data_IF_884858203266
#
_entry.id   IF_884858203266
#
_cell.length_a   1.000
_cell.length_b   1.000
_cell.length_c   1.000
_cell.angle_alpha   90.00
_cell.angle_beta   90.00
_cell.angle_gamma   90.00
#
_symmetry.space_group_name_H-M   'P 1'
#
loop_
_entity.id
_entity.type
_entity.pdbx_description
1 polymer ?
#
# COMPACT_ATOMS: atom_id res chain seq x y z
N UNK A 1 17.12 -5.13 11.83
CA UNK A 1 17.36 -5.86 10.97
C UNK A 1 18.36 -6.12 10.46
N UNK A 2 19.65 -5.84 11.28
CA UNK A 2 20.88 -6.02 10.28
C UNK A 2 21.50 -7.73 10.92
N UNK A 3 21.22 -7.89 11.99
CA UNK A 3 21.50 -9.18 12.80
C UNK A 3 20.25 -10.18 11.76
N UNK A 4 19.52 -9.69 11.43
CA UNK A 4 18.40 -10.94 10.53
C UNK A 4 19.51 -10.80 9.22
N UNK A 5 20.00 -9.99 8.67
CA UNK A 5 20.55 -9.98 7.32
C UNK A 5 21.75 -10.90 7.70
N UNK A 6 22.35 -10.70 8.21
CA UNK A 6 23.45 -11.72 8.76
C UNK A 6 23.42 -13.08 8.94
N UNK A 7 21.99 -13.45 9.27
CA UNK A 7 21.45 -14.79 9.14
C UNK A 7 20.92 -15.45 7.85
N UNK A 8 20.26 -14.65 7.34
CA UNK A 8 19.80 -15.05 6.10
C UNK A 8 20.84 -15.25 4.36
N UNK A 9 21.86 -14.26 4.68
CA UNK A 9 22.76 -14.36 3.97
C UNK A 9 23.61 -15.36 4.23
N UNK A 10 24.17 -15.41 5.37
CA UNK A 10 24.96 -16.79 6.00
C UNK A 10 24.54 -18.10 5.62
N UNK A 11 23.01 -18.36 5.98
CA UNK A 11 22.21 -19.32 5.61
C UNK A 11 22.40 -19.79 4.17
N UNK A 12 22.13 -18.95 3.22
CA UNK A 12 22.14 -18.89 1.91
C UNK A 12 23.40 -19.55 1.25
N UNK A 13 24.21 -18.95 1.78
CA UNK A 13 25.35 -19.27 1.76
C UNK A 13 26.22 -20.83 2.15
N UNK A 14 26.24 -20.83 3.42
CA UNK A 14 25.70 -22.53 4.09
C UNK A 14 24.93 -23.43 3.05
N UNK A 15 24.08 -23.15 2.51
CA UNK A 15 22.92 -24.09 1.78
C UNK A 15 23.69 -23.93 0.16
N UNK A 16 24.56 -23.12 -0.45
CA UNK A 16 25.32 -22.82 -1.98
C UNK A 16 26.19 -23.65 -1.08
N UNK A 17 27.08 -24.08 -0.05
CA UNK A 17 28.61 -24.95 0.20
C UNK A 17 27.89 -26.22 0.53
N UNK A 18 26.48 -26.66 1.12
CA UNK A 18 26.38 -27.95 1.25
C UNK A 18 26.22 -28.80 -0.05
N UNK A 19 25.76 -27.99 -1.58
CA UNK A 19 25.19 -28.42 -2.30
C UNK A 19 26.19 -28.73 -3.14
N UNK A 20 26.80 -29.89 -2.97
CA UNK A 20 28.12 -30.12 -4.24
C UNK A 20 27.59 -30.28 -5.50
N UNK A 21 28.30 -29.37 -6.28
CA UNK A 21 28.86 -29.17 -7.71
C UNK A 21 27.65 -28.22 -8.43
N UNK A 22 27.19 -27.11 -7.39
CA UNK A 22 26.64 -25.81 -7.57
C UNK A 22 27.16 -24.84 -7.82
N UNK A 23 27.72 -24.05 -8.66
CA UNK A 23 28.74 -22.83 -8.64
C UNK A 23 28.07 -21.76 -7.42
N UNK A 24 28.93 -20.81 -6.66
CA UNK A 24 28.72 -20.06 -6.00
C UNK A 24 28.20 -19.03 -6.33
N UNK A 25 26.68 -17.94 -5.76
CA UNK A 25 26.80 -17.23 -6.63
C UNK A 25 26.53 -16.16 -5.89
N UNK A 26 26.62 -14.75 -6.17
CA UNK A 26 26.17 -13.61 -5.13
C UNK A 26 24.50 -13.35 -4.03
N UNK A 27 24.71 -12.81 -2.85
CA UNK A 27 23.74 -13.02 -2.48
C UNK A 27 23.67 -11.14 -2.44
N UNK A 28 22.28 -11.18 -2.81
CA UNK A 28 22.44 -9.51 -2.86
C UNK A 28 20.73 -9.39 -2.11
N UNK A 29 20.58 -8.71 -0.99
CA UNK A 29 19.42 -8.31 0.04
C UNK A 29 19.34 -7.11 0.27
N UNK A 30 17.80 -6.72 0.17
CA UNK A 30 17.54 -4.87 -0.24
C UNK A 30 16.64 -4.96 0.63
N UNK A 31 15.85 -4.24 1.48
CA UNK A 31 15.05 -3.81 2.57
C UNK A 31 14.43 -2.74 1.44
N UNK A 32 13.04 -2.98 1.44
CA UNK A 32 12.37 -2.01 0.91
C UNK A 32 11.23 -1.55 1.80
N UNK A 33 11.66 0.19 2.54
CA UNK A 33 10.94 0.51 3.50
C UNK A 33 9.92 1.45 3.15
N UNK A 34 8.64 1.08 3.20
CA UNK A 34 7.54 1.71 2.74
C UNK A 34 7.34 3.01 4.17
N UNK A 35 7.84 3.10 5.10
CA UNK A 35 7.63 4.33 5.99
C UNK A 35 7.54 6.09 5.50
N UNK A 36 6.56 6.34 6.36
CA UNK A 36 6.25 7.79 5.77
C UNK A 36 7.32 8.69 6.15
N UNK A 37 7.98 8.13 7.46
CA UNK A 37 9.48 9.14 7.82
C UNK A 37 11.16 8.29 7.12
N UNK A 38 11.49 9.04 7.20
CA UNK A 38 13.09 8.58 6.46
C UNK A 38 13.75 6.82 7.61
N UNK A 39 14.05 6.34 6.94
CA UNK A 39 14.89 5.13 8.00
C UNK A 39 15.94 5.69 8.86
N UNK A 40 16.05 5.28 10.08
CA UNK A 40 16.31 5.92 11.05
C UNK A 40 16.97 4.87 12.20
N UNK A 41 16.85 4.00 11.69
CA UNK A 41 17.69 2.76 12.09
C UNK A 41 19.24 2.58 11.93
N UNK A 42 19.87 1.57 12.35
CA UNK A 42 21.33 1.73 11.90
C UNK A 42 21.35 0.63 10.88
N UNK A 43 22.14 0.95 10.26
CA UNK A 43 22.39 0.27 8.40
C UNK A 43 23.75 -0.20 8.49
N UNK A 44 24.25 -0.77 9.37
CA UNK A 44 25.47 -1.65 9.39
C UNK A 44 25.83 -2.43 11.02
N UNK A 45 26.03 -3.21 11.06
CA UNK A 45 26.92 -4.16 11.91
C UNK A 45 27.61 -3.12 13.25
N UNK A 46 28.59 -2.16 12.91
CA UNK A 46 29.17 -1.71 13.62
C UNK A 46 28.21 -0.74 14.36
N UNK A 47 27.65 0.04 13.87
CA UNK A 47 26.85 1.03 14.04
C UNK A 47 25.85 0.52 15.29
N UNK A 48 26.07 -0.75 15.69
CA UNK A 48 24.90 -1.57 17.19
C UNK A 48 26.21 -1.76 18.14
N UNK A 49 27.17 -1.43 18.07
CA UNK A 49 28.19 -1.50 19.06
C UNK A 49 28.69 0.14 19.30
N UNK A 50 28.57 -0.14 20.77
CA UNK A 50 29.35 1.43 21.24
C UNK A 50 30.80 1.06 21.23
N UNK A 51 31.81 1.85 21.30
CA UNK A 51 32.79 2.06 21.41
C UNK A 51 33.65 1.53 22.43
N UNK A 52 33.24 1.13 23.67
CA UNK A 52 32.89 0.29 24.54
C UNK A 52 33.59 -0.82 24.28
N UNK A 53 32.45 -1.33 23.50
CA UNK A 53 31.76 -2.89 23.09
C UNK A 53 32.80 -3.01 21.97
N UNK A 54 32.79 -2.49 20.87
CA UNK A 54 34.17 -2.53 19.84
C UNK A 54 34.94 -1.15 19.19
N UNK A 55 36.03 -0.82 20.02
CA UNK A 55 36.94 -0.05 20.35
C UNK A 55 37.32 -0.41 18.59
N UNK A 56 38.05 0.93 17.95
CA UNK A 56 39.15 1.09 17.00
C UNK A 56 40.21 -0.02 16.42
N UNK A 57 40.57 -0.84 17.56
CA UNK A 57 41.54 -1.50 17.57
C UNK A 57 41.45 -2.94 17.47
N UNK A 58 40.52 -2.96 17.42
CA UNK A 58 39.79 -4.57 17.34
C UNK A 58 38.55 -4.31 15.77
N UNK A 59 38.10 -3.19 15.60
CA UNK A 59 37.10 -2.64 14.39
C UNK A 59 37.08 -3.14 13.42
N UNK A 60 38.54 -3.64 12.81
CA UNK A 60 38.97 -3.90 11.89
C UNK A 60 39.06 -5.31 11.98
N UNK A 61 38.98 -5.86 12.59
CA UNK A 61 38.67 -7.54 12.86
C UNK A 61 37.30 -7.96 12.86
N UNK A 62 36.41 -6.87 12.90
CA UNK A 62 35.16 -7.36 12.81
C UNK A 62 34.49 -7.50 11.66
N UNK A 63 34.19 -8.30 10.74
CA UNK A 63 33.45 -7.79 9.65
C UNK A 63 31.94 -6.96 9.93
N UNK A 64 31.82 -5.82 9.11
CA UNK A 64 30.98 -4.99 8.67
C UNK A 64 29.59 -5.48 8.36
N UNK A 65 28.52 -5.88 8.58
CA UNK A 65 27.44 -6.19 7.48
C UNK A 65 26.63 -5.01 6.90
N UNK A 66 26.74 -4.97 5.56
CA UNK A 66 25.78 -3.41 5.59
C UNK A 66 24.31 -4.08 5.19
N UNK A 67 23.64 -3.20 5.44
CA UNK A 67 22.19 -2.79 5.22
C UNK A 67 21.59 -2.33 3.97
N UNK A 68 21.03 -2.49 2.97
CA UNK A 68 21.16 -1.94 1.69
C UNK A 68 19.46 -1.42 1.88
N UNK A 69 18.87 -0.29 2.34
CA UNK A 69 17.78 0.54 2.69
C UNK A 69 17.36 0.96 1.57
N UNK A 70 16.06 0.30 0.77
CA UNK A 70 15.50 1.09 0.12
C UNK A 70 14.45 1.84 0.51
N UNK A 71 14.46 3.02 0.26
CA UNK A 71 13.52 3.86 1.48
C UNK A 71 12.42 4.08 0.01
N UNK A 72 11.09 3.46 -0.13
CA UNK A 72 10.09 3.55 -1.25
C UNK A 72 9.76 5.11 -1.93
N UNK A 73 9.50 5.73 -0.67
CA UNK A 73 8.85 7.53 -0.60
C UNK A 73 10.05 8.13 -1.08
N UNK A 74 11.44 7.87 -1.32
CA UNK A 74 12.34 8.96 -1.07
C UNK A 74 12.61 8.28 -2.23
N UNK A 75 12.48 7.53 -3.25
CA UNK A 75 13.50 6.35 -4.17
C UNK A 75 14.17 7.80 -5.41
N UNK A 76 15.33 7.28 -5.63
CA UNK A 76 16.11 8.62 -6.88
C UNK A 76 15.24 7.82 -8.23
N UNK A 77 14.59 8.75 -9.25
CA UNK A 77 14.49 8.47 -10.29
C UNK A 77 14.99 7.73 -10.98
N UNK A 78 16.11 7.60 -11.06
CA UNK A 78 17.36 6.72 -11.90
C UNK A 78 17.11 5.43 -11.49
N UNK A 79 16.50 4.80 -10.43
CA UNK A 79 16.85 3.53 -9.88
C UNK A 79 14.74 3.26 -9.73
N UNK A 80 14.31 4.17 -9.67
CA UNK A 80 12.49 4.18 -10.21
C UNK A 80 12.27 3.49 -11.91
N UNK A 81 13.30 4.31 -12.73
CA UNK A 81 13.18 3.58 -14.02
C UNK A 81 13.46 2.38 -14.15
N UNK A 82 14.22 2.03 -13.79
CA UNK A 82 14.74 0.46 -13.80
C UNK A 82 13.66 -0.14 -13.30
N UNK A 83 12.83 -0.49 -12.68
CA UNK A 83 11.62 -0.91 -12.34
C UNK A 83 10.49 -0.97 -13.90
N UNK A 84 10.16 -2.16 -14.19
CA UNK A 84 9.37 -3.12 -15.58
C UNK A 84 8.00 -3.30 -15.02
N UNK A 85 7.31 -3.26 -13.81
CA UNK A 85 6.29 -3.97 -13.42
C UNK A 85 5.38 -2.77 -13.26
N UNK A 86 3.95 -3.10 -12.71
CA UNK A 86 3.66 -2.12 -11.95
C UNK A 86 4.17 -1.90 -10.74
N UNK A 87 5.02 -2.07 -9.89
CA UNK A 87 6.04 -1.90 -8.89
C UNK A 87 6.77 -0.21 -9.67
N UNK A 88 6.88 0.55 -10.91
CA UNK A 88 7.14 1.29 -11.03
C UNK A 88 5.90 2.39 -11.20
N UNK A 89 4.75 1.98 -11.26
CA UNK A 89 3.64 2.72 -10.84
C UNK A 89 3.84 3.31 -9.34
N UNK A 90 3.92 1.75 -8.41
CA UNK A 90 3.80 2.14 -6.93
C UNK A 90 4.55 3.44 -6.37
N UNK A 91 6.39 2.93 -6.89
CA UNK A 91 7.31 3.56 -6.49
C UNK A 91 7.11 4.62 -6.89
N UNK A 92 6.31 5.60 -8.28
CA UNK A 92 6.24 6.72 -9.16
C UNK A 92 5.43 7.83 -7.89
N UNK A 93 4.07 6.83 -8.30
CA UNK A 93 3.12 7.54 -7.13
C UNK A 93 3.50 7.74 -5.47
N UNK A 94 4.49 7.10 -4.74
CA UNK A 94 5.00 7.19 -3.24
C UNK A 94 5.88 8.25 -3.69
N UNK A 95 6.39 8.77 -4.68
CA UNK A 95 7.31 9.81 -4.56
C UNK A 95 6.47 11.03 -5.12
N UNK A 96 5.46 11.24 -6.11
CA UNK A 96 5.16 11.84 -6.61
C UNK A 96 3.59 12.40 -5.95
N UNK A 97 2.97 11.69 -4.96
CA UNK A 97 1.92 11.56 -4.81
C UNK A 97 0.62 11.90 -5.50
N UNK A 98 -0.07 13.07 -5.24
CA UNK A 98 -1.35 13.15 -5.83
C UNK A 98 -1.11 13.68 -7.01
N UNK A 99 0.28 14.30 -7.51
CA UNK A 99 0.76 15.08 -8.69
C UNK A 99 0.90 14.18 -9.66
N UNK A 100 1.04 12.61 -9.06
CA UNK A 100 1.50 11.51 -10.15
C UNK A 100 0.45 11.22 -10.91
N UNK A 101 0.98 11.04 -12.46
CA UNK A 101 0.20 10.96 -13.89
C UNK A 101 0.99 10.14 -14.65
N UNK A 102 0.20 9.46 -15.00
CA UNK A 102 0.84 8.04 -16.00
C UNK A 102 0.05 7.48 -16.91
N UNK A 103 0.32 7.54 -17.95
CA UNK A 103 -0.22 6.66 -19.47
C UNK A 103 -0.12 5.30 -19.27
N UNK A 104 0.73 4.90 -18.22
CA UNK A 104 1.21 3.03 -18.28
C UNK A 104 0.40 2.35 -18.11
N UNK A 105 0.10 1.39 -19.00
CA UNK A 105 -1.05 0.10 -18.79
C UNK A 105 -0.85 -0.88 -17.12
N UNK A 106 -1.33 -0.88 -16.39
CA UNK A 106 -1.61 -1.48 -15.52
C UNK A 106 -1.53 -2.67 -15.83
N UNK A 107 -0.78 -3.68 -15.30
CA UNK A 107 -0.53 -5.13 -15.69
C UNK A 107 -1.43 -5.76 -14.67
N UNK A 108 -1.41 -5.98 -13.76
CA UNK A 108 -2.13 -6.40 -12.00
C UNK A 108 -2.92 -5.70 -11.27
N UNK A 109 -3.98 -5.28 -11.78
CA UNK A 109 -5.26 -3.81 -11.25
C UNK A 109 -5.26 -4.14 -10.01
N UNK A 110 -5.66 -5.50 -9.54
CA UNK A 110 -6.46 -5.83 -8.28
C UNK A 110 -4.93 -5.88 -7.17
N UNK A 111 -4.22 -6.39 -7.72
CA UNK A 111 -2.86 -6.25 -6.49
C UNK A 111 -2.37 -4.89 -6.57
N UNK A 112 -2.13 -3.83 -7.52
CA UNK A 112 -1.70 -2.47 -8.08
C UNK A 112 -2.33 -1.37 -6.79
N UNK A 113 -3.72 -1.77 -6.89
CA UNK A 113 -4.99 -0.66 -6.55
C UNK A 113 -5.06 -1.46 -4.82
N UNK A 114 -4.35 -2.64 -4.60
CA UNK A 114 -4.62 -3.20 -3.18
C UNK A 114 -3.62 -2.52 -2.38
N UNK A 115 -2.33 -2.21 -3.03
CA UNK A 115 -1.06 -2.46 -2.72
C UNK A 115 -1.28 -0.32 -2.61
N UNK A 116 -1.34 -0.03 -3.16
CA UNK A 116 -1.91 1.96 -2.84
C UNK A 116 -2.42 2.03 -2.21
N UNK A 117 -3.91 1.60 -2.03
CA UNK A 117 -4.97 1.71 -0.75
C UNK A 117 -3.93 1.20 1.00
N UNK A 118 -3.08 -0.01 0.67
CA UNK A 118 -2.35 -0.07 1.99
C UNK A 118 -1.12 0.98 2.41
N UNK A 119 -1.17 1.60 1.12
CA UNK A 119 0.13 2.43 1.10
C UNK A 119 -0.32 3.74 1.75
N UNK A 120 -1.78 4.30 1.37
CA UNK A 120 -2.49 5.02 1.77
C UNK A 120 -3.21 5.23 2.97
N UNK A 121 -3.20 3.92 3.80
CA UNK A 121 -3.82 3.80 5.17
C UNK A 121 -4.92 3.61 4.93
N UNK A 122 -5.71 2.50 3.95
CA UNK A 122 -6.95 2.16 4.23
C UNK A 122 -6.80 0.63 4.41
N UNK A 123 -7.72 0.49 5.63
CA UNK A 123 -7.77 -0.79 6.52
C UNK A 123 -8.58 -2.24 5.74
N UNK A 124 -9.58 -1.38 4.99
CA UNK A 124 -10.22 -2.77 4.26
C UNK A 124 -9.94 -2.70 2.76
N UNK A 125 -9.30 -3.54 2.55
CA UNK A 125 -8.52 -3.90 1.16
C UNK A 125 -9.07 -4.66 0.57
N UNK A 126 -9.78 -5.67 1.65
CA UNK A 126 -10.11 -6.83 0.82
C UNK A 126 -11.19 -6.66 -0.23
N UNK A 127 -11.91 -5.83 -0.30
CA UNK A 127 -12.77 -5.41 -1.49
C UNK A 127 -12.80 -5.12 -2.06
N UNK A 128 -11.22 -4.67 -2.88
CA UNK A 128 -10.74 -4.82 -4.03
C UNK A 128 -10.92 -5.49 -5.27
N UNK A 129 -11.23 -6.52 -5.01
CA UNK A 129 -11.34 -7.37 -6.26
C UNK A 129 -13.06 -7.17 -6.64
N UNK A 130 -13.76 -7.04 -5.47
CA UNK A 130 -15.19 -6.68 -6.10
C UNK A 130 -15.71 -5.42 -5.99
N UNK A 131 -14.66 -4.33 -5.35
CA UNK A 131 -14.70 -3.28 -6.35
C UNK A 131 -14.47 -2.93 -7.82
N UNK A 132 -13.59 -3.43 -8.02
CA UNK A 132 -12.91 -3.53 -9.78
C UNK A 132 -13.92 -4.29 -10.55
N UNK A 133 -14.99 -5.31 -9.96
CA UNK A 133 -15.51 -5.61 -10.23
C UNK A 133 -17.00 -4.67 -11.11
N UNK A 134 -17.63 -4.16 -9.91
CA UNK A 134 -18.42 -3.29 -9.76
C UNK A 134 -18.17 -2.05 -10.79
N UNK A 135 -16.96 -1.90 -10.88
CA UNK A 135 -16.75 -0.69 -11.81
C UNK A 135 -16.35 -1.46 -13.50
N UNK A 136 -17.01 -2.41 -13.26
CA UNK A 136 -16.64 -3.36 -14.92
C UNK A 136 -15.05 -3.35 -15.52
N UNK A 137 -13.97 -3.18 -14.25
CA UNK A 137 -12.70 -3.68 -14.77
C UNK A 137 -12.50 -5.04 -14.65
N UNK A 138 -11.85 -5.33 -15.96
CA UNK A 138 -11.38 -6.74 -15.55
C UNK A 138 -9.86 -6.87 -15.65
N UNK A 139 -9.28 -8.20 -15.37
CA UNK A 139 -7.95 -7.99 -15.17
C UNK A 139 -7.04 -7.95 -16.44
N UNK A 140 -8.01 -8.70 -17.42
CA UNK A 140 -7.60 -8.72 -19.28
C UNK A 140 -7.68 -7.01 -19.60
N UNK A 141 -8.04 -6.24 -18.71
CA UNK A 141 -8.25 -5.08 -20.16
C UNK A 141 -7.20 -4.34 -19.89
N UNK A 142 -6.85 -3.17 -20.95
CA UNK A 142 -5.74 -2.52 -21.11
C UNK A 142 -6.63 -1.00 -20.46
N UNK A 143 -6.42 -0.71 -19.20
CA UNK A 143 -6.17 0.41 -18.90
C UNK A 143 -5.17 0.67 -18.19
N UNK A 144 -4.90 2.25 -18.62
CA UNK A 144 -3.68 3.07 -17.80
C UNK A 144 -3.95 3.35 -16.19
N UNK A 145 -2.80 3.82 -15.85
CA UNK A 145 -3.14 3.80 -14.48
C UNK A 145 -3.70 5.38 -14.24
N UNK A 146 -3.73 6.41 -14.79
CA UNK A 146 -4.91 8.00 -15.01
C UNK A 146 -6.26 7.17 -15.29
N UNK A 147 -6.31 6.42 -16.22
CA UNK A 147 -7.83 6.35 -16.28
C UNK A 147 -7.96 5.31 -15.04
N UNK A 148 -7.58 4.63 -14.55
CA UNK A 148 -7.87 3.40 -13.63
C UNK A 148 -7.93 4.88 -12.26
N UNK A 149 -7.05 5.27 -12.07
CA UNK A 149 -7.32 6.76 -10.95
C UNK A 149 -8.63 7.15 -10.84
N UNK A 150 -9.18 7.89 -11.78
CA UNK A 150 -10.09 8.13 -12.32
C UNK A 150 -11.28 7.99 -12.12
N UNK A 151 -11.50 6.75 -12.45
CA UNK A 151 -12.60 5.98 -11.90
C UNK A 151 -12.72 5.61 -10.66
N UNK A 152 -11.79 5.31 -10.27
CA UNK A 152 -11.54 5.14 -8.33
C UNK A 152 -11.98 6.63 -7.90
N UNK A 153 -11.68 7.24 -7.89
CA UNK A 153 -11.71 8.81 -7.29
C UNK A 153 -13.54 9.13 -7.98
N UNK A 154 -13.89 9.12 -8.87
CA UNK A 154 -15.66 9.22 -9.40
C UNK A 154 -16.06 8.40 -8.50
N UNK A 155 -15.63 7.30 -8.62
CA UNK A 155 -16.60 5.80 -7.72
C UNK A 155 -16.70 6.57 -6.06
N UNK A 156 -15.25 7.45 -5.59
CA UNK A 156 -14.96 7.22 -3.65
C UNK A 156 -15.98 8.59 -3.71
N UNK A 157 -16.13 9.92 -4.85
CA UNK A 157 -16.80 10.94 -4.77
C UNK A 157 -18.50 10.68 -4.56
N UNK A 158 -18.92 9.72 -5.82
CA UNK A 158 -20.17 9.22 -5.81
C UNK A 158 -20.87 8.79 -4.09
N UNK A 159 -19.95 7.58 -3.56
CA UNK A 159 -20.21 7.31 -2.25
C UNK A 159 -19.95 8.41 -1.32
N UNK A 160 -19.04 9.28 -1.20
CA UNK A 160 -19.17 10.19 -0.50
C UNK A 160 -20.58 11.58 -0.42
N UNK A 161 -20.66 11.60 -1.81
CA UNK A 161 -22.01 12.38 -2.20
C UNK A 161 -23.42 11.69 -1.60
N UNK A 162 -23.30 10.14 -1.89
CA UNK A 162 -24.72 9.33 -1.46
C UNK A 162 -24.63 8.96 0.55
N UNK A 163 -23.32 9.35 0.83
CA UNK A 163 -23.32 9.30 2.66
C UNK A 163 -23.57 10.34 2.89
N UNK A 164 -23.39 11.64 2.56
CA UNK A 164 -23.70 13.23 2.78
C UNK A 164 -24.94 12.87 2.39
N UNK A 165 -25.88 12.56 1.31
CA UNK A 165 -27.06 12.67 1.30
C UNK A 165 -27.63 12.03 2.46
N UNK A 166 -27.53 11.06 2.86
CA UNK A 166 -28.03 9.99 3.88
C UNK A 166 -28.12 10.13 5.22
N UNK A 167 -26.80 10.68 5.39
CA UNK A 167 -26.59 11.72 6.93
C UNK A 167 -27.39 12.89 7.36
N UNK A 168 -27.53 13.58 5.89
CA UNK A 168 -28.44 15.11 6.01
C UNK A 168 -29.75 14.23 6.32
N UNK A 169 -30.49 13.24 5.55
CA UNK A 169 -31.88 13.00 5.29
C UNK A 169 -31.83 12.24 6.58
N UNK A 170 -31.60 12.18 7.43
CA UNK A 170 -31.14 10.95 8.94
C UNK A 170 -31.66 12.10 9.81
N UNK A 171 -30.56 12.91 9.91
CA UNK A 171 -30.60 13.61 10.32
C UNK A 171 -31.31 14.41 10.84
N UNK A 172 -32.11 15.33 9.65
CA UNK A 172 -33.10 16.39 9.47
C UNK A 172 -34.35 15.46 10.05
N UNK A 173 -34.93 14.22 9.76
CA UNK A 173 -35.55 13.80 10.04
C UNK A 173 -35.90 13.45 11.48
N UNK A 174 -34.53 12.77 12.31
CA UNK A 174 -34.57 12.79 13.48
C UNK A 174 -35.28 14.61 14.46
N UNK A 175 -34.59 15.86 13.59
CA UNK A 175 -35.04 16.61 13.98
C UNK A 175 -36.51 16.76 14.30
N UNK A 176 -36.93 16.39 13.31
CA UNK A 176 -38.55 16.61 12.81
C UNK A 176 -39.44 15.49 13.49
N UNK A 177 -38.17 14.25 14.05
CA UNK A 177 -39.20 13.22 14.98
C UNK A 177 -39.65 12.82 14.25
N UNK A 178 -39.34 12.30 12.95
CA UNK A 178 -39.92 11.56 11.96
C UNK A 178 -39.16 9.82 12.34
N UNK A 179 -40.11 8.63 12.39
CA UNK A 179 -40.17 7.28 12.81
C UNK A 179 -38.83 6.74 12.25
N UNK A 180 -38.28 5.69 12.74
CA UNK A 180 -37.20 5.08 12.07
C UNK A 180 -37.70 4.65 10.55
N UNK A 181 -39.08 3.82 10.58
CA UNK A 181 -39.42 3.11 9.45
C UNK A 181 -39.58 4.60 8.25
N UNK A 182 -40.16 5.09 8.65
CA UNK A 182 -40.02 6.61 7.74
C UNK A 182 -39.07 6.87 6.87
N UNK A 183 -37.84 7.55 8.07
CA UNK A 183 -36.72 8.06 7.75
C UNK A 183 -35.61 6.67 6.83
N UNK A 184 -36.12 5.25 6.65
CA UNK A 184 -35.53 4.32 6.11
C UNK A 184 -35.99 4.46 4.66
N UNK A 185 -37.32 4.88 4.55
CA UNK A 185 -37.48 5.02 2.97
C UNK A 185 -37.32 6.11 2.43
N UNK A 186 -37.00 7.00 3.28
CA UNK A 186 -36.79 8.31 2.40
C UNK A 186 -35.29 8.53 2.23
N UNK A 187 -34.48 7.79 2.57
CA UNK A 187 -33.46 7.23 2.49
C UNK A 187 -33.22 6.47 1.20
N UNK A 188 -33.52 5.29 1.03
CA UNK A 188 -34.03 4.48 0.04
C UNK A 188 -34.56 5.26 -1.06
N UNK A 189 -35.18 5.67 -1.02
CA UNK A 189 -36.13 6.53 -2.18
C UNK A 189 -35.34 7.68 -2.55
N UNK A 190 -34.59 8.44 -2.13
CA UNK A 190 -33.60 9.59 -2.33
C UNK A 190 -32.35 9.25 -3.22
N UNK A 191 -31.90 8.31 -2.56
CA UNK A 191 -30.86 7.33 -2.93
C UNK A 191 -31.09 6.34 -4.13
N UNK A 192 -32.01 5.99 -4.24
CA UNK A 192 -32.56 4.76 -5.20
C UNK A 192 -31.86 3.39 -4.74
N UNK A 193 -31.78 3.34 -3.88
CA UNK A 193 -30.79 2.15 -3.44
C UNK A 193 -31.87 1.36 -2.75
N UNK A 194 -30.97 -0.23 -2.59
CA UNK A 194 -31.81 -1.17 -1.85
C UNK A 194 -31.81 -1.31 -0.51
N UNK A 195 -33.20 -1.87 0.47
CA UNK A 195 -33.66 -1.84 1.73
C UNK A 195 -32.11 -2.10 2.80
N UNK A 196 -31.77 -3.01 2.14
CA UNK A 196 -30.22 -3.44 2.85
C UNK A 196 -29.44 -2.51 3.03
N UNK A 197 -29.01 -2.01 1.76
CA UNK A 197 -28.07 -0.72 1.66
C UNK A 197 -28.66 0.64 2.18
N UNK A 198 -29.62 1.11 2.52
CA UNK A 198 -30.46 1.55 3.39
C UNK A 198 -30.33 1.55 4.52
N UNK A 199 -30.35 0.04 5.28
CA UNK A 199 -30.31 -0.16 6.75
C UNK A 199 -28.82 0.14 7.37
N UNK A 200 -27.89 -0.15 6.28
CA UNK A 200 -26.22 0.16 7.02
C UNK A 200 -26.08 1.74 7.03
N UNK A 201 -26.81 2.60 5.66
CA UNK A 201 -26.71 3.85 6.21
C UNK A 201 -26.99 4.55 7.72
N UNK A 202 -28.46 3.85 7.33
CA UNK A 202 -29.19 3.93 8.98
C UNK A 202 -28.51 3.27 10.38
N UNK A 203 -27.61 2.18 10.63
CA UNK A 203 -26.81 1.89 11.14
C UNK A 203 -25.83 2.49 11.45
N UNK A 204 -25.22 4.02 10.86
CA UNK A 204 -23.93 4.82 10.89
C UNK A 204 -24.26 5.94 11.43
N UNK A 205 -25.79 6.72 11.29
CA UNK A 205 -26.25 7.86 11.33
C UNK A 205 -27.72 7.94 12.38
N UNK A 206 -28.05 6.86 12.34
CA UNK A 206 -29.75 6.64 13.88
C UNK A 206 -29.39 6.50 14.61
#
# INVERSE_FOLDING_TARGET
MVLRKAGYVGGEYRRQYEKQNVGLYPVIEIVLYWGKNRWKEACSLHCLFDEEVLPDTVRKYVDNIQLHVWEMRYLPREIREHFQSDMRIIADYLVEGNNYRSNRKVIHKEATIKMLRVLAGDKNVDDTGEMLKEMNIKEEDEISMCELFDQYTRRGIAQGVAQGIAQGIIIMCKEFNAGYDETLQRVRNKLNISEQEAEKEMQLYW
#
